data_IF_982338993349
#
_entry.id   IF_982338993349
#
_cell.length_a   1.000
_cell.length_b   1.000
_cell.length_c   1.000
_cell.angle_alpha   90.00
_cell.angle_beta   90.00
_cell.angle_gamma   90.00
#
_symmetry.space_group_name_H-M   'P 1'
#
loop_
_entity.id
_entity.type
_entity.pdbx_description
1 polymer ?
#
# COMPACT_ATOMS: atom_id res chain seq x y z
N UNK A 1 57.66 20.20 -17.06
CA UNK A 1 56.73 18.94 -16.93
C UNK A 1 55.53 19.30 -18.17
N UNK A 2 55.69 18.72 -19.29
CA UNK A 2 54.80 18.77 -20.16
C UNK A 2 53.38 17.95 -20.42
N UNK A 3 52.37 18.30 -19.84
CA UNK A 3 50.97 17.49 -19.89
C UNK A 3 50.90 16.98 -22.01
N UNK A 4 50.42 15.64 -21.35
CA UNK A 4 50.23 15.55 -22.56
C UNK A 4 48.57 15.18 -22.90
N UNK A 5 48.30 15.34 -24.07
CA UNK A 5 46.90 15.18 -24.13
C UNK A 5 46.17 14.05 -23.51
N UNK A 6 46.64 13.11 -23.63
CA UNK A 6 45.88 11.90 -22.68
C UNK A 6 46.16 12.34 -21.13
N UNK A 7 46.74 12.53 -20.57
CA UNK A 7 46.92 13.20 -19.61
C UNK A 7 45.83 14.31 -19.12
N UNK A 8 45.41 14.93 -20.43
CA UNK A 8 44.78 16.40 -19.65
C UNK A 8 43.11 15.89 -19.99
N UNK A 9 43.22 15.09 -20.93
CA UNK A 9 41.66 14.33 -21.27
C UNK A 9 41.46 13.39 -20.23
N UNK A 10 42.24 12.44 -19.40
CA UNK A 10 41.75 11.68 -18.27
C UNK A 10 41.46 12.46 -17.18
N UNK A 11 42.17 13.61 -16.87
CA UNK A 11 41.83 14.83 -16.17
C UNK A 11 40.51 14.97 -15.99
N UNK A 12 39.74 16.06 -17.27
CA UNK A 12 39.05 16.54 -17.58
C UNK A 12 37.89 15.30 -17.37
N UNK A 13 37.76 14.29 -18.28
CA UNK A 13 37.15 12.99 -17.68
C UNK A 13 36.85 12.67 -15.97
N UNK A 14 37.62 12.50 -15.35
CA UNK A 14 37.60 11.91 -14.18
C UNK A 14 36.91 13.49 -13.44
N UNK A 15 37.19 14.71 -13.90
CA UNK A 15 36.97 15.50 -13.24
C UNK A 15 35.03 15.67 -13.44
N UNK A 16 35.11 15.61 -14.52
CA UNK A 16 33.64 15.47 -15.15
C UNK A 16 32.61 14.11 -14.58
N UNK A 17 33.10 13.48 -14.09
CA UNK A 17 32.63 12.32 -13.34
C UNK A 17 32.22 11.68 -12.23
N UNK A 18 33.25 12.34 -11.23
CA UNK A 18 33.07 12.64 -10.12
C UNK A 18 31.74 13.85 -9.95
N UNK A 19 31.67 15.15 -10.63
CA UNK A 19 30.93 16.10 -10.43
C UNK A 19 29.36 14.84 -10.57
N UNK A 20 29.13 14.57 -12.25
CA UNK A 20 27.90 13.43 -12.09
C UNK A 20 27.62 12.75 -11.24
N UNK A 21 28.23 11.88 -10.51
CA UNK A 21 28.09 10.90 -9.44
C UNK A 21 27.83 11.61 -8.02
N UNK A 22 27.84 12.90 -7.68
CA UNK A 22 27.55 13.42 -6.38
C UNK A 22 25.86 13.75 -6.19
N UNK A 23 25.32 14.07 -7.88
CA UNK A 23 23.58 13.99 -7.41
C UNK A 23 23.33 12.69 -7.45
N UNK A 24 23.69 11.59 -7.30
CA UNK A 24 23.39 10.02 -7.89
C UNK A 24 23.03 9.89 -6.75
N UNK A 25 23.49 10.47 -5.86
CA UNK A 25 23.72 9.90 -4.01
C UNK A 25 22.30 10.47 -3.26
N UNK A 26 21.68 11.70 -3.66
CA UNK A 26 20.43 12.47 -3.35
C UNK A 26 19.55 10.84 -2.74
N UNK A 27 19.57 10.11 -1.68
CA UNK A 27 18.52 9.62 -1.32
C UNK A 27 17.19 10.54 -1.57
N UNK A 28 16.14 10.09 -1.78
CA UNK A 28 14.61 10.80 -1.94
C UNK A 28 14.41 10.79 -0.71
N UNK A 29 14.14 12.18 0.04
CA UNK A 29 13.59 12.74 0.85
C UNK A 29 12.40 12.20 0.80
N UNK A 30 11.92 10.77 1.13
CA UNK A 30 10.32 10.60 1.54
C UNK A 30 10.47 11.50 3.03
N UNK A 31 9.80 12.36 3.63
CA UNK A 31 9.22 12.70 4.57
C UNK A 31 8.10 11.69 4.36
N UNK A 32 7.92 11.10 5.77
CA UNK A 32 7.10 9.83 6.02
C UNK A 32 5.90 10.96 5.92
N UNK A 33 5.02 10.17 5.19
CA UNK A 33 3.63 10.95 5.65
C UNK A 33 2.69 10.43 6.96
N UNK A 34 2.98 11.07 7.90
CA UNK A 34 2.94 10.99 9.78
C UNK A 34 1.37 10.41 9.15
N UNK A 35 0.86 9.57 10.22
CA UNK A 35 -0.64 9.39 10.23
C UNK A 35 -1.73 10.44 10.92
N UNK A 36 -0.88 11.79 11.12
CA UNK A 36 -1.39 12.97 11.12
C UNK A 36 -2.35 13.34 10.50
N UNK A 37 -3.64 13.72 10.96
CA UNK A 37 -5.39 13.74 10.29
C UNK A 37 -5.97 13.25 9.97
N UNK A 38 -5.91 11.76 10.66
CA UNK A 38 -6.53 10.70 10.02
C UNK A 38 -7.50 10.56 11.12
N UNK A 39 -8.75 10.04 10.91
CA UNK A 39 -10.16 10.14 11.35
C UNK A 39 -10.78 8.78 12.14
N UNK A 40 -8.94 8.23 11.81
CA UNK A 40 -9.09 7.16 12.08
C UNK A 40 -7.61 6.19 12.32
N UNK A 41 -7.43 4.97 13.78
CA UNK A 41 -6.04 4.77 13.92
C UNK A 41 -5.80 3.84 12.92
N UNK A 42 -5.06 3.47 11.84
CA UNK A 42 -4.72 2.81 10.54
C UNK A 42 -4.83 1.08 11.34
N UNK A 43 -4.74 0.25 10.92
CA UNK A 43 -4.79 -1.12 11.29
C UNK A 43 -3.09 -1.44 11.05
N UNK A 44 -2.06 -2.53 12.20
CA UNK A 44 -0.95 -3.08 12.22
C UNK A 44 -0.97 -3.64 10.77
N UNK A 45 -0.13 -3.71 9.72
CA UNK A 45 -0.24 -4.51 8.46
C UNK A 45 1.44 -5.85 8.91
N UNK A 46 1.45 -6.19 8.29
CA UNK A 46 2.29 -7.33 8.08
C UNK A 46 3.70 -7.09 7.82
N UNK A 47 3.95 -6.04 7.68
CA UNK A 47 5.21 -4.88 6.90
C UNK A 47 5.51 -4.07 7.40
N UNK A 48 6.09 -3.16 8.01
CA UNK A 48 6.81 -1.83 8.28
C UNK A 48 6.43 -1.07 7.10
N UNK A 49 5.91 -0.31 7.38
CA UNK A 49 6.28 1.19 6.36
C UNK A 49 6.91 2.31 6.84
N UNK A 50 7.35 2.98 5.76
CA UNK A 50 8.41 4.12 6.02
C UNK A 50 7.56 5.18 6.64
N UNK A 51 6.19 5.20 6.95
CA UNK A 51 5.31 6.31 7.46
C UNK A 51 5.02 6.12 8.73
N UNK A 52 5.43 4.57 9.25
CA UNK A 52 6.15 4.41 11.13
C UNK A 52 7.08 5.31 11.57
N UNK A 53 7.87 5.78 10.66
CA UNK A 53 8.70 6.21 11.93
C UNK A 53 9.91 5.40 12.92
N UNK A 54 9.69 4.04 12.22
CA UNK A 54 10.11 3.34 13.17
C UNK A 54 12.18 3.29 12.85
N UNK A 55 12.25 2.83 13.38
CA UNK A 55 13.93 2.89 13.54
C UNK A 55 14.61 1.32 12.72
N UNK A 56 15.32 0.53 12.03
CA UNK A 56 15.88 -0.31 11.69
C UNK A 56 15.52 -1.58 12.73
N UNK A 57 16.29 -0.79 13.71
CA UNK A 57 16.15 -1.66 14.87
C UNK A 57 14.58 -2.37 15.44
N UNK A 58 13.98 -1.19 15.57
CA UNK A 58 12.37 -1.62 15.93
C UNK A 58 11.24 -2.45 15.04
N UNK A 59 11.69 -2.05 13.52
CA UNK A 59 11.49 -2.68 12.87
C UNK A 59 12.08 -4.14 12.59
N UNK A 60 12.95 -4.66 12.88
CA UNK A 60 13.01 -5.86 13.52
C UNK A 60 12.58 -6.42 14.55
N UNK A 61 12.44 -5.60 15.44
CA UNK A 61 12.14 -6.12 16.74
C UNK A 61 10.49 -6.55 16.95
N UNK A 62 9.54 -5.55 16.66
CA UNK A 62 8.29 -4.82 16.14
C UNK A 62 7.45 -6.15 14.90
N UNK A 63 8.13 -6.28 14.14
CA UNK A 63 7.64 -7.23 13.26
C UNK A 63 8.47 -8.56 13.05
N UNK A 64 9.54 -9.06 14.09
CA UNK A 64 9.59 -10.51 14.53
C UNK A 64 8.58 -11.49 14.40
N UNK A 65 7.74 -10.93 14.74
CA UNK A 65 6.30 -12.35 14.68
C UNK A 65 5.31 -11.24 13.96
N UNK A 66 4.41 -12.51 13.50
CA UNK A 66 2.99 -11.70 13.10
C UNK A 66 1.47 -13.26 12.73
N UNK A 67 1.01 -12.41 13.65
CA UNK A 67 -0.67 -13.35 13.69
C UNK A 67 -1.03 -13.13 12.55
N UNK A 68 -1.43 -13.85 11.57
CA UNK A 68 -2.39 -14.03 10.90
C UNK A 68 -4.10 -14.06 11.01
N UNK A 69 -4.58 -13.58 11.20
CA UNK A 69 -5.93 -13.70 11.48
C UNK A 69 -6.90 -13.51 9.87
N UNK A 70 -7.46 -15.18 9.82
CA UNK A 70 -8.70 -15.10 8.59
C UNK A 70 -9.58 -14.46 9.01
N UNK A 71 -9.87 -13.17 9.20
CA UNK A 71 -10.78 -12.67 9.38
C UNK A 71 -10.77 -10.62 8.76
N UNK A 72 -12.34 -9.95 8.39
CA UNK A 72 -11.17 -8.84 8.04
C UNK A 72 -11.16 -7.77 9.13
N UNK A 73 -10.04 -7.27 9.53
CA UNK A 73 -9.57 -6.07 10.85
C UNK A 73 -10.14 -4.55 10.24
N UNK A 74 -10.80 -4.24 11.17
CA UNK A 74 -11.00 -2.89 10.44
C UNK A 74 -10.93 -1.92 11.86
N UNK A 75 -10.12 -0.62 11.31
CA UNK A 75 -10.06 0.45 12.62
C UNK A 75 -11.16 0.73 13.88
N UNK A 76 -10.69 0.72 15.38
CA UNK A 76 -11.60 1.27 15.60
C UNK A 76 -12.51 1.92 15.94
N UNK A 77 -14.02 1.51 16.06
CA UNK A 77 -15.11 2.60 15.37
C UNK A 77 -15.83 2.00 14.43
N UNK A 78 -15.10 1.04 13.68
CA UNK A 78 -15.76 0.12 12.83
C UNK A 78 -16.52 -0.94 12.35
N UNK A 79 -17.46 -1.42 11.74
CA UNK A 79 -17.53 -2.71 12.17
C UNK A 79 -18.06 -3.42 10.55
N UNK A 80 -18.44 -4.69 9.80
CA UNK A 80 -18.81 -4.93 8.77
C UNK A 80 -19.76 -6.02 8.89
N UNK A 81 -20.71 -6.52 8.31
CA UNK A 81 -21.97 -7.42 8.27
C UNK A 81 -21.72 -7.84 6.96
N UNK A 82 -21.52 -9.13 6.98
CA UNK A 82 -21.91 -10.28 5.82
C UNK A 82 -23.57 -10.19 5.67
N UNK A 83 -23.58 -9.84 4.40
CA UNK A 83 -24.93 -9.59 3.55
C UNK A 83 -25.30 -10.91 2.80
N UNK A 84 -24.60 -11.58 2.57
CA UNK A 84 -24.89 -12.37 1.30
C UNK A 84 -23.70 -13.35 1.24
N UNK A 85 -23.25 -14.20 0.94
CA UNK A 85 -22.67 -15.61 1.10
C UNK A 85 -23.20 -16.73 -0.40
N UNK A 86 -22.26 -16.93 -0.81
CA UNK A 86 -22.33 -18.16 -2.15
C UNK A 86 -23.21 -19.04 -1.60
N UNK A 87 -24.49 -19.41 -2.54
CA UNK A 87 -25.10 -20.25 -2.27
C UNK A 87 -26.58 -20.14 -1.34
N UNK A 88 -26.50 -18.92 -0.73
CA UNK A 88 -27.87 -18.30 0.02
C UNK A 88 -28.20 -18.09 -0.89
N UNK A 89 -29.72 -18.46 -0.51
CA UNK A 89 -31.22 -18.60 -1.22
C UNK A 89 -31.28 -16.63 -1.64
N UNK A 90 -31.75 -16.28 -3.31
CA UNK A 90 -32.46 -15.69 -3.26
C UNK A 90 -33.73 -15.62 -4.11
N UNK A 91 -34.87 -15.65 -3.72
CA UNK A 91 -36.03 -15.26 -4.37
C UNK A 91 -35.86 -17.44 -4.88
N UNK A 92 -36.02 -18.12 -6.20
CA UNK A 92 -36.38 -18.92 -6.36
C UNK A 92 -34.70 -19.50 -6.84
N UNK A 93 -33.49 -18.52 -6.57
CA UNK A 93 -32.21 -19.16 -6.87
C UNK A 93 -31.70 -18.85 -6.00
N UNK A 94 -30.45 -18.83 -6.44
CA UNK A 94 -29.17 -18.90 -5.15
C UNK A 94 -28.11 -18.13 -5.68
N UNK A 95 -27.51 -17.45 -4.12
CA UNK A 95 -26.19 -16.08 -4.80
C UNK A 95 -24.98 -17.29 -5.43
N UNK A 96 -25.14 -16.23 -6.89
CA UNK A 96 -23.54 -16.95 -7.26
C UNK A 96 -22.30 -17.03 -6.54
N UNK A 97 -21.06 -18.11 -7.10
CA UNK A 97 -20.60 -18.40 -6.49
C UNK A 97 -18.95 -17.27 -6.55
N UNK A 98 -18.40 -16.49 -6.06
CA UNK A 98 -17.19 -15.86 -5.83
C UNK A 98 -17.64 -14.32 -6.52
N UNK A 99 -18.63 -13.57 -6.11
CA UNK A 99 -19.07 -12.27 -6.10
C UNK A 99 -17.38 -11.26 -6.77
N UNK A 100 -17.48 -10.18 -7.42
CA UNK A 100 -16.63 -9.06 -7.94
C UNK A 100 -17.28 -7.95 -8.10
N UNK A 101 -17.57 -7.71 -9.09
CA UNK A 101 -18.37 -6.50 -9.20
C UNK A 101 -19.32 -6.20 -8.89
N UNK A 102 -19.75 -5.34 -7.52
CA UNK A 102 -20.77 -4.80 -6.76
C UNK A 102 -21.27 -3.28 -7.19
N UNK A 103 -22.37 -3.05 -7.68
CA UNK A 103 -23.09 -1.78 -7.44
C UNK A 103 -24.57 -1.79 -7.26
N UNK A 104 -24.30 0.09 -6.48
CA UNK A 104 -25.55 0.10 -5.58
C UNK A 104 -26.17 0.95 -6.27
N UNK A 105 -27.56 0.46 -6.60
CA UNK A 105 -28.61 1.45 -6.82
C UNK A 105 -29.69 2.11 -5.74
N UNK A 106 -29.75 2.97 -4.91
CA UNK A 106 -30.76 3.49 -4.17
C UNK A 106 -32.39 3.80 -5.14
N UNK A 107 -33.37 3.14 -4.09
CA UNK A 107 -34.51 3.23 -4.69
C UNK A 107 -35.64 4.07 -3.76
N UNK A 108 -35.45 4.03 -2.65
CA UNK A 108 -35.73 5.12 -1.65
C UNK A 108 -34.55 5.02 -0.31
N UNK A 109 -35.36 6.27 0.33
CA UNK A 109 -33.63 6.47 1.97
C UNK A 109 -33.84 5.11 2.14
N UNK A 110 -34.64 4.12 2.50
CA UNK A 110 -34.69 2.86 3.42
C UNK A 110 -34.45 1.22 2.46
N UNK A 111 -33.88 1.48 1.14
CA UNK A 111 -33.87 0.79 0.09
C UNK A 111 -33.61 0.99 -1.34
N UNK A 112 -32.59 0.08 -1.71
CA UNK A 112 -31.87 -0.06 -2.70
C UNK A 112 -31.64 -1.74 -3.36
N UNK A 113 -31.06 -1.65 -4.60
CA UNK A 113 -30.65 -2.49 -5.44
C UNK A 113 -29.06 -2.91 -5.91
N UNK A 114 -28.68 -4.40 -5.03
CA UNK A 114 -27.49 -4.43 -5.65
C UNK A 114 -27.31 -5.33 -7.00
N UNK A 115 -26.44 -4.77 -8.04
CA UNK A 115 -26.20 -5.55 -9.22
C UNK A 115 -24.96 -6.32 -8.92
N UNK A 116 -24.51 -7.58 -8.69
CA UNK A 116 -23.91 -8.39 -8.41
C UNK A 116 -22.92 -9.04 -9.49
N UNK A 117 -22.06 -8.90 -9.84
CA UNK A 117 -21.24 -10.36 -11.02
C UNK A 117 -21.01 -11.28 -10.00
N UNK A 118 -20.98 -12.17 -10.74
CA UNK A 118 -20.33 -13.61 -10.19
C UNK A 118 -19.58 -14.12 -11.48
N UNK A 119 -17.95 -14.20 -11.07
CA UNK A 119 -17.39 -14.36 -11.93
C UNK A 119 -17.23 -16.14 -12.36
N UNK A 120 -16.70 -16.71 -13.27
CA UNK A 120 -16.33 -18.41 -13.55
C UNK A 120 -17.46 -19.01 -13.48
#
# INVERSE_FOLDING_TARGET
MTINRREFLLFMGAASGMIACNTIGAKPKHSPAAYSGLAFKPVKLPLPLTVDGMSPQQQITDFSSYQVQDDLILPEGYAYQTIATWGDTVGDSRFGYNNDYVSFVATSSESGLLTINFEY
#
